data_IF_665577510120
#
_entry.id   IF_665577510120
#
_cell.length_a   1.000
_cell.length_b   1.000
_cell.length_c   1.000
_cell.angle_alpha   90.00
_cell.angle_beta   90.00
_cell.angle_gamma   90.00
#
_symmetry.space_group_name_H-M   'P 1'
#
loop_
_entity.id
_entity.type
_entity.pdbx_description
1 polymer ?
#
# COMPACT_ATOMS: atom_id res chain seq x y z
N UNK A 1 -0.53 0.40 -26.70
CA UNK A 1 -1.39 -0.73 -26.96
C UNK A 1 -0.49 -2.18 -26.28
N UNK A 2 1.05 -1.37 -25.01
CA UNK A 2 1.39 -2.54 -24.46
C UNK A 2 1.15 -1.86 -23.05
N UNK A 3 1.36 -0.34 -23.20
CA UNK A 3 1.15 0.25 -22.10
C UNK A 3 -0.03 0.46 -21.58
N UNK A 4 -1.47 0.45 -22.46
CA UNK A 4 -1.98 0.99 -22.41
C UNK A 4 -2.60 -0.88 -21.46
N UNK A 5 -2.51 -1.70 -21.67
CA UNK A 5 -2.68 -2.94 -20.41
C UNK A 5 -2.39 -2.98 -18.97
N UNK A 6 -1.16 -2.69 -19.61
CA UNK A 6 -0.26 -2.26 -17.98
C UNK A 6 -0.36 -1.64 -16.92
N UNK A 7 -1.38 -0.26 -17.20
CA UNK A 7 -1.39 1.00 -16.55
C UNK A 7 -3.09 0.96 -16.78
N UNK A 8 -4.04 -0.09 -16.92
CA UNK A 8 -5.29 0.28 -16.80
C UNK A 8 -6.39 0.08 -15.70
N UNK A 9 -5.07 0.13 -14.79
CA UNK A 9 -5.77 0.79 -13.06
C UNK A 9 -5.62 1.81 -12.70
N UNK A 10 -6.81 2.22 -12.28
CA UNK A 10 -6.54 4.18 -11.98
C UNK A 10 -4.97 4.36 -10.91
N UNK A 11 -4.99 5.55 -11.45
CA UNK A 11 -3.74 6.41 -11.36
C UNK A 11 -3.41 6.10 -9.61
N UNK A 12 -4.13 6.51 -8.99
CA UNK A 12 -4.28 6.21 -7.71
C UNK A 12 -3.54 4.79 -6.95
N UNK A 13 -3.45 3.57 -7.61
CA UNK A 13 -2.70 2.19 -7.37
C UNK A 13 -1.57 2.02 -7.91
N UNK A 14 -1.26 2.90 -8.87
CA UNK A 14 0.74 2.32 -9.31
C UNK A 14 1.34 3.95 -8.85
N UNK A 15 2.83 3.36 -9.11
CA UNK A 15 4.04 4.63 -8.93
C UNK A 15 4.80 3.88 -9.57
N UNK A 16 5.42 4.71 -10.24
CA UNK A 16 5.97 4.53 -11.36
C UNK A 16 7.31 5.33 -10.67
N UNK A 17 8.80 4.53 -10.92
CA UNK A 17 10.50 4.72 -10.62
C UNK A 17 11.26 4.56 -11.54
N UNK A 18 12.33 5.28 -11.97
CA UNK A 18 13.39 4.96 -13.13
C UNK A 18 14.00 3.95 -12.57
N UNK A 19 14.53 3.77 -11.09
CA UNK A 19 15.69 2.98 -10.76
C UNK A 19 14.88 2.88 -9.23
N UNK A 20 15.52 1.58 -8.35
CA UNK A 20 15.44 1.44 -7.04
C UNK A 20 16.22 2.55 -6.29
N UNK A 21 15.75 3.25 -5.53
CA UNK A 21 16.33 4.47 -5.30
C UNK A 21 17.42 3.70 -3.98
N UNK A 22 18.61 4.21 -3.97
CA UNK A 22 19.68 3.60 -2.49
C UNK A 22 19.29 4.35 -1.40
N UNK A 23 18.34 5.05 -1.11
CA UNK A 23 17.67 4.96 0.16
C UNK A 23 16.23 4.58 -0.19
N UNK A 24 15.87 3.07 0.49
CA UNK A 24 15.19 2.26 1.00
C UNK A 24 13.83 2.99 0.82
N UNK A 25 13.82 4.46 2.23
CA UNK A 25 12.48 4.75 2.78
C UNK A 25 11.99 5.46 1.74
N UNK A 26 11.71 6.04 0.89
CA UNK A 26 11.24 6.90 -0.39
C UNK A 26 10.07 5.74 -1.04
N UNK A 27 10.24 4.70 -1.22
CA UNK A 27 9.54 3.68 -1.89
C UNK A 27 8.68 3.09 -0.87
N UNK A 28 9.47 2.52 0.49
CA UNK A 28 8.93 2.13 1.30
C UNK A 28 7.74 2.93 2.35
N UNK A 29 7.89 3.66 2.09
CA UNK A 29 6.16 4.79 2.65
C UNK A 29 4.78 4.49 1.33
N UNK A 30 5.86 3.87 0.72
CA UNK A 30 4.67 3.69 -0.70
C UNK A 30 4.12 2.36 0.06
N UNK A 31 4.85 1.45 -0.04
CA UNK A 31 4.55 -0.49 0.25
C UNK A 31 3.73 -0.42 1.49
N UNK A 32 4.15 0.55 2.40
CA UNK A 32 3.21 0.74 3.54
C UNK A 32 1.39 1.21 3.43
N UNK A 33 1.81 2.63 2.92
CA UNK A 33 0.63 3.11 2.42
C UNK A 33 0.04 2.05 1.47
N UNK A 34 0.50 0.96 0.13
CA UNK A 34 -0.71 0.15 -0.22
C UNK A 34 -1.16 -0.46 0.57
N UNK A 35 -0.22 -1.22 1.53
CA UNK A 35 -0.52 -2.46 2.15
C UNK A 35 -1.84 -2.27 3.25
N UNK A 36 -2.23 -0.57 3.57
CA UNK A 36 -2.94 -0.21 4.43
C UNK A 36 -4.24 0.21 3.92
N UNK A 37 -4.16 0.55 1.96
CA UNK A 37 -5.39 0.58 1.38
C UNK A 37 -5.66 -0.39 0.77
N UNK A 38 -5.63 0.11 -0.58
CA UNK A 38 -6.46 -1.40 -1.91
C UNK A 38 -5.80 -2.16 -2.12
N UNK A 39 -4.31 -1.93 -1.97
CA UNK A 39 -3.23 -2.59 -2.10
C UNK A 39 -2.25 -1.48 -3.48
N UNK A 40 -1.61 -1.88 -4.50
CA UNK A 40 -1.31 -1.57 -5.26
C UNK A 40 0.01 -1.94 -6.35
N UNK A 41 0.48 -1.06 -6.92
CA UNK A 41 2.11 -1.54 -7.80
C UNK A 41 2.90 -0.34 -7.82
N UNK A 42 4.52 -1.15 -7.91
CA UNK A 42 5.23 0.15 -8.00
C UNK A 42 6.29 -1.01 -9.43
N UNK A 43 6.05 0.11 -10.02
CA UNK A 43 7.08 -0.25 -11.57
C UNK A 43 8.38 0.35 -11.40
N UNK A 44 9.42 -0.30 -11.45
CA UNK A 44 10.64 -0.30 -11.86
C UNK A 44 11.24 0.50 -12.94
N UNK A 45 11.51 1.11 -13.54
CA UNK A 45 12.25 1.09 -15.24
C UNK A 45 11.36 1.94 -16.02
N UNK A 46 10.59 2.63 -15.10
CA UNK A 46 9.85 4.00 -16.22
C UNK A 46 9.80 5.26 -15.10
N UNK A 47 10.13 6.21 -15.99
CA UNK A 47 9.84 7.32 -15.56
C UNK A 47 7.95 8.23 -15.35
N UNK A 48 8.07 8.72 -14.38
CA UNK A 48 6.80 9.06 -13.30
C UNK A 48 6.21 10.55 -14.19
N UNK A 49 7.16 11.24 -14.58
CA UNK A 49 6.83 12.85 -15.49
C UNK A 49 6.14 12.35 -16.92
N UNK A 50 7.61 11.15 -17.71
CA UNK A 50 7.21 11.23 -19.05
C UNK A 50 6.55 9.80 -19.65
N UNK A 51 5.91 9.06 -18.86
CA UNK A 51 6.18 8.15 -19.21
C UNK A 51 7.07 6.86 -19.76
N UNK A 52 7.98 7.33 -20.17
CA UNK A 52 9.06 7.05 -20.77
C UNK A 52 9.97 5.31 -20.02
N UNK A 53 9.39 4.71 -21.04
CA UNK A 53 10.41 3.41 -20.64
C UNK A 53 11.95 3.70 -20.72
N UNK A 54 12.19 3.33 -19.35
CA UNK A 54 14.14 3.73 -19.37
C UNK A 54 14.51 2.21 -18.98
N UNK A 55 13.98 0.80 -18.34
CA UNK A 55 14.33 -0.41 -18.34
C UNK A 55 15.49 -0.25 -17.19
N UNK A 56 15.55 -1.55 -16.53
CA UNK A 56 16.20 -2.06 -15.58
C UNK A 56 17.46 -2.86 -16.10
N UNK A 57 18.86 -2.84 -15.28
CA UNK A 57 19.47 -3.40 -16.26
C UNK A 57 19.74 -5.02 -16.03
N UNK A 58 19.68 -5.79 -17.10
CA UNK A 58 19.87 -7.11 -17.36
C UNK A 58 20.43 -7.93 -16.68
N UNK A 59 22.07 -7.65 -16.17
CA UNK A 59 23.21 -8.16 -15.44
C UNK A 59 22.63 -8.04 -13.77
N UNK A 60 22.09 -7.21 -13.78
CA UNK A 60 21.48 -7.07 -12.16
C UNK A 60 20.18 -7.28 -11.78
N UNK A 61 19.26 -7.81 -12.57
CA UNK A 61 17.99 -7.55 -12.22
C UNK A 61 17.26 -8.34 -11.68
N UNK A 62 17.68 -9.53 -11.36
CA UNK A 62 17.54 -10.44 -9.98
C UNK A 62 18.56 -10.37 -8.25
N UNK A 63 19.50 -9.62 -8.63
CA UNK A 63 19.65 -8.81 -7.19
C UNK A 63 19.02 -7.65 -6.87
N UNK A 64 18.54 -6.63 -7.94
CA UNK A 64 17.47 -5.93 -7.75
C UNK A 64 16.18 -6.32 -7.02
N UNK A 65 15.77 -7.44 -7.68
CA UNK A 65 14.66 -8.07 -6.83
C UNK A 65 14.65 -8.68 -5.59
N UNK A 66 15.78 -9.43 -4.97
CA UNK A 66 16.18 -10.07 -3.84
C UNK A 66 16.37 -8.85 -3.13
N UNK A 67 17.00 -7.67 -3.52
CA UNK A 67 17.33 -6.49 -3.16
C UNK A 67 15.52 -5.89 -2.26
N UNK A 68 15.16 -5.80 -3.23
CA UNK A 68 13.65 -5.07 -2.88
C UNK A 68 12.79 -6.02 -2.15
N UNK A 69 12.93 -7.03 -2.20
CA UNK A 69 12.26 -7.97 -1.32
C UNK A 69 12.69 -8.06 0.10
N UNK A 70 13.81 -7.97 0.42
CA UNK A 70 14.23 -8.08 1.77
C UNK A 70 14.20 -6.82 2.25
N UNK A 71 14.12 -5.45 1.52
CA UNK A 71 14.29 -4.45 2.25
C UNK A 71 12.87 -4.66 2.70
N UNK A 72 11.80 -4.38 1.58
CA UNK A 72 10.15 -4.69 1.94
C UNK A 72 10.20 -5.40 3.60
N UNK A 73 10.55 -6.84 3.53
CA UNK A 73 9.74 -7.49 4.28
C UNK A 73 10.84 -7.08 5.70
N UNK A 74 11.91 -6.63 5.28
CA UNK A 74 12.82 -6.36 6.95
C UNK A 74 12.32 -5.00 7.38
N UNK A 75 12.38 -3.89 6.60
CA UNK A 75 11.21 -2.67 6.74
C UNK A 75 10.23 -2.31 7.72
N UNK A 76 9.48 -3.42 7.12
CA UNK A 76 7.48 -3.01 7.74
C UNK A 76 6.89 -4.22 8.84
N UNK A 77 6.32 -3.81 9.37
CA UNK A 77 5.73 -4.27 10.72
C UNK A 77 4.33 -4.15 10.52
N UNK A 78 3.44 -5.23 10.53
CA UNK A 78 3.84 -6.51 9.86
C UNK A 78 4.54 -6.85 8.32
N UNK A 79 5.16 -8.17 8.99
CA UNK A 79 5.77 -8.35 7.80
C UNK A 79 5.21 -8.06 6.36
N UNK A 80 5.12 -7.82 5.12
CA UNK A 80 4.92 -7.60 4.00
C UNK A 80 5.57 -8.27 3.21
N UNK A 81 4.97 -9.11 2.09
CA UNK A 81 5.70 -9.98 1.09
C UNK A 81 5.24 -9.77 0.10
N UNK A 82 5.87 -8.91 -0.85
CA UNK A 82 5.40 -8.28 -2.19
C UNK A 82 5.44 -9.60 -3.66
N UNK A 83 4.67 -9.61 -4.26
CA UNK A 83 5.33 -10.17 -5.82
C UNK A 83 5.91 -9.67 -6.59
N UNK A 84 7.07 -10.03 -7.16
CA UNK A 84 7.63 -9.24 -7.99
C UNK A 84 7.75 -10.08 -9.36
N UNK A 85 7.02 -9.22 -10.03
CA UNK A 85 7.18 -10.03 -11.94
C UNK A 85 8.34 -9.34 -12.72
N UNK A 86 8.98 -9.58 -13.74
CA UNK A 86 9.36 -8.56 -14.45
C UNK A 86 8.63 -8.63 -15.65
N UNK A 87 8.61 -8.03 -16.57
CA UNK A 87 7.68 -7.25 -17.87
C UNK A 87 8.59 -6.62 -18.53
N UNK A 88 8.03 -6.97 -19.93
CA UNK A 88 8.74 -6.64 -21.42
C UNK A 88 8.09 -5.60 -22.06
N UNK A 89 8.67 -4.69 -21.99
CA UNK A 89 7.84 -3.29 -22.48
C UNK A 89 9.02 -2.86 -23.90
N UNK A 90 8.34 -2.72 -25.29
CA UNK A 90 9.37 -3.07 -26.31
C UNK A 90 10.35 -4.16 -25.91
N UNK A 91 11.92 -3.18 -26.18
CA UNK A 91 12.78 -3.87 -26.23
C UNK A 91 13.35 -4.31 -24.78
N UNK A 92 13.29 -3.35 -23.64
CA UNK A 92 13.22 -3.22 -22.43
C UNK A 92 12.37 -3.78 -21.43
N UNK A 93 13.08 -4.18 -20.27
CA UNK A 93 12.30 -4.84 -18.65
C UNK A 93 12.06 -4.06 -18.01
N UNK A 94 11.40 -4.03 -17.14
CA UNK A 94 10.72 -3.42 -16.09
C UNK A 94 10.71 -4.71 -14.98
N UNK A 95 10.84 -4.43 -14.11
CA UNK A 95 10.39 -4.78 -12.59
C UNK A 95 8.88 -4.11 -11.93
N UNK A 96 7.91 -5.06 -12.16
CA UNK A 96 6.71 -4.75 -11.29
C UNK A 96 6.44 -5.76 -9.83
N UNK A 97 6.64 -5.06 -9.16
CA UNK A 97 6.02 -4.95 -7.39
C UNK A 97 4.82 -4.74 -7.22
N UNK A 98 3.90 -5.91 -6.60
CA UNK A 98 2.44 -5.53 -6.18
C UNK A 98 2.74 -5.95 -4.98
N UNK A 99 1.91 -4.97 -4.21
CA UNK A 99 1.44 -4.88 -2.66
C UNK A 99 0.11 -5.10 -2.49
N UNK A 100 -0.08 -6.12 -1.78
CA UNK A 100 -1.69 -6.83 -1.57
C UNK A 100 -1.94 -5.93 -0.42
N UNK A 101 -3.60 -5.45 -0.22
CA UNK A 101 -3.84 -5.03 0.75
C UNK A 101 -3.64 -5.53 2.03
N UNK A 102 -3.37 -5.59 3.20
CA UNK A 102 -3.34 -6.15 4.27
C UNK A 102 -4.36 -6.22 4.80
N UNK A 103 -4.17 -7.26 5.84
CA UNK A 103 -5.27 -7.30 6.85
C UNK A 103 -4.80 -7.39 8.29
N UNK A 104 -3.16 -7.57 8.53
CA UNK A 104 -2.96 -6.86 9.84
C UNK A 104 -3.09 -5.85 10.08
N UNK A 105 -3.62 -5.07 10.08
CA UNK A 105 -3.52 -3.45 9.67
C UNK A 105 -3.47 -2.91 11.20
N UNK A 106 -2.40 -1.95 11.59
CA UNK A 106 -1.88 -0.77 10.59
C UNK A 106 -0.62 -1.37 9.90
N UNK A 107 -0.55 -1.70 9.13
CA UNK A 107 1.18 -1.61 8.47
C UNK A 107 1.80 -0.58 8.68
N UNK A 108 3.68 -0.48 9.19
CA UNK A 108 3.82 0.61 9.33
C UNK A 108 5.84 0.40 9.38
N UNK A 109 6.18 1.57 8.96
CA UNK A 109 7.92 1.29 8.74
C UNK A 109 8.78 1.21 10.45
N UNK A 110 9.50 -0.86 10.87
CA UNK A 110 9.59 -0.22 12.32
C UNK A 110 10.67 0.60 12.94
N UNK A 111 11.47 1.15 11.91
CA UNK A 111 12.30 2.42 12.19
C UNK A 111 11.69 3.53 12.81
N UNK A 112 10.56 3.91 12.84
CA UNK A 112 9.58 4.79 13.08
C UNK A 112 8.61 4.53 14.28
N UNK A 113 8.20 2.96 14.24
CA UNK A 113 7.33 2.52 14.95
C UNK A 113 5.90 2.97 14.53
N UNK A 114 4.59 2.39 14.98
CA UNK A 114 3.55 2.61 14.71
C UNK A 114 3.15 3.97 14.58
N UNK A 115 3.57 5.00 15.33
CA UNK A 115 2.75 6.50 15.14
C UNK A 115 3.42 7.30 14.22
N UNK A 116 4.50 6.68 13.83
CA UNK A 116 5.45 8.01 12.79
C UNK A 116 5.88 7.13 11.44
N UNK A 117 5.43 5.64 11.25
CA UNK A 117 5.62 4.88 10.48
C UNK A 117 4.73 4.55 9.71
N UNK A 118 3.06 4.91 10.01
CA UNK A 118 2.24 4.53 9.52
C UNK A 118 1.36 5.20 8.39
N UNK A 119 1.53 5.34 7.27
CA UNK A 119 1.34 5.97 5.90
C UNK A 119 0.21 5.71 5.57
N UNK A 120 -0.24 6.18 4.22
CA UNK A 120 -1.53 5.96 3.66
C UNK A 120 -1.62 6.62 2.26
N UNK A 121 -2.45 6.43 1.62
CA UNK A 121 -1.99 6.82 0.21
C UNK A 121 -3.50 7.66 0.19
N UNK A 122 -3.64 8.90 -0.77
CA UNK A 122 -4.70 9.71 -0.90
C UNK A 122 -4.25 10.49 -2.17
N UNK A 123 -5.44 9.97 -3.37
CA UNK A 123 -5.10 10.02 -4.66
C UNK A 123 -4.03 9.45 -4.98
N UNK A 124 -2.79 10.41 -5.29
CA UNK A 124 -1.77 9.68 -5.70
C UNK A 124 -0.59 9.77 -4.56
N UNK A 125 -0.72 10.47 -3.48
CA UNK A 125 0.09 11.09 -2.72
C UNK A 125 0.50 9.98 -1.77
N UNK A 126 1.56 9.60 -1.04
CA UNK A 126 1.66 8.97 0.76
C UNK A 126 2.37 10.41 1.15
N UNK A 127 1.13 9.93 2.55
CA UNK A 127 0.94 11.12 3.72
C UNK A 127 0.91 10.24 4.87
N UNK A 128 1.66 10.63 6.06
CA UNK A 128 1.13 9.85 7.01
C UNK A 128 0.11 9.90 7.84
N UNK A 129 -0.27 8.51 8.52
CA UNK A 129 -1.75 8.23 8.67
C UNK A 129 -1.72 9.65 10.21
N UNK A 130 -2.65 10.49 9.22
CA UNK A 130 -3.55 11.62 10.70
C UNK A 130 -3.99 10.24 12.39
N UNK A 131 -3.81 10.93 13.10
CA UNK A 131 -4.47 10.11 14.34
C UNK A 131 -5.97 9.05 14.34
N UNK A 132 -6.85 9.85 13.22
CA UNK A 132 -8.13 9.44 13.14
C UNK A 132 -8.22 8.43 12.41
N UNK A 133 -7.45 8.18 11.17
CA UNK A 133 -7.08 7.44 10.24
C UNK A 133 -6.42 6.25 11.13
N UNK A 134 -5.72 6.72 11.59
CA UNK A 134 -4.65 5.24 12.59
C UNK A 134 -5.13 4.53 13.44
N UNK A 135 -5.83 5.14 14.57
CA UNK A 135 -7.42 4.24 15.25
C UNK A 135 -8.46 3.57 14.14
N UNK A 136 -9.06 4.49 13.14
CA UNK A 136 -9.44 3.58 12.15
C UNK A 136 -8.48 1.71 11.70
N UNK A 137 -7.43 2.31 11.22
CA UNK A 137 -6.41 0.91 10.73
C UNK A 137 -6.32 -0.29 11.85
N UNK A 138 -5.88 0.62 13.10
CA UNK A 138 -6.19 -0.80 14.23
C UNK A 138 -7.30 -1.16 14.42
N UNK A 139 -8.60 -0.54 14.32
CA UNK A 139 -9.79 -1.29 14.30
C UNK A 139 -9.95 -2.05 13.32
N UNK A 140 -9.85 -1.96 12.14
CA UNK A 140 -9.87 -2.83 11.11
C UNK A 140 -9.15 -3.83 11.53
N UNK A 141 -7.82 -3.92 11.45
CA UNK A 141 -7.32 -5.35 12.38
C UNK A 141 -7.68 -5.86 13.04
N UNK A 142 -8.41 -5.86 13.97
CA UNK A 142 -9.14 -6.32 15.17
C UNK A 142 -10.14 -6.78 14.36
N UNK A 143 -10.87 -6.60 13.48
CA UNK A 143 -11.93 -6.98 12.45
C UNK A 143 -13.02 -6.04 13.23
N UNK A 144 -12.88 -4.77 13.99
CA UNK A 144 -13.68 -4.43 14.48
C UNK A 144 -14.06 -2.73 13.65
N UNK A 145 -15.43 -2.02 13.71
CA UNK A 145 -15.58 -1.01 12.90
C UNK A 145 -15.86 -0.28 13.53
N UNK A 146 -15.94 1.32 13.22
CA UNK A 146 -16.10 2.60 13.88
C UNK A 146 -17.75 2.06 14.70
N UNK A 147 -18.39 2.09 13.20
CA UNK A 147 -20.06 2.03 13.09
C UNK A 147 -19.99 0.93 13.67
N UNK A 148 -19.70 -0.06 14.07
CA UNK A 148 -20.13 -1.41 14.48
C UNK A 148 -19.27 -1.75 16.35
N UNK A 149 -19.09 -0.53 16.74
CA UNK A 149 -18.40 -0.29 18.23
C UNK A 149 -19.76 -0.17 19.16
N UNK A 150 -19.93 -0.62 20.44
CA UNK A 150 -21.03 -0.56 21.56
C UNK A 150 -20.72 1.52 21.74
N UNK A 151 -21.91 1.80 21.70
CA UNK A 151 -21.94 3.43 22.11
C UNK A 151 -22.35 3.11 24.09
N UNK A 152 -20.99 2.77 24.62
CA UNK A 152 -21.21 3.04 25.92
C UNK A 152 -21.49 4.11 26.76
N UNK A 153 -23.00 3.62 27.24
CA UNK A 153 -23.74 4.95 28.21
C UNK A 153 -25.03 5.06 27.51
N UNK A 154 -25.15 3.95 26.78
CA UNK A 154 -26.66 4.43 26.05
C UNK A 154 -27.17 2.89 26.67
N UNK A 155 -28.32 2.98 27.20
CA UNK A 155 -29.01 2.01 28.02
C UNK A 155 -30.25 1.80 26.64
N UNK A 156 -30.33 1.04 25.72
CA UNK A 156 -31.09 0.63 24.89
C UNK A 156 -33.03 0.23 25.78
N UNK A 157 -33.76 1.19 25.48
CA UNK A 157 -35.03 0.68 26.16
C UNK A 157 -36.03 0.11 25.23
N UNK A 158 -37.19 -0.96 25.97
CA UNK A 158 -37.65 -1.80 25.41
C UNK A 158 -38.52 -0.76 23.91
N UNK A 159 -38.70 0.88 24.04
CA UNK A 159 -39.37 1.69 23.30
C UNK A 159 -38.23 2.16 21.83
N UNK A 160 -37.29 1.89 22.41
CA UNK A 160 -36.37 2.31 21.17
C UNK A 160 -36.42 1.09 19.87
N UNK A 161 -36.73 -0.08 20.74
CA UNK A 161 -36.82 -1.09 20.01
C UNK A 161 -37.75 -1.36 18.89
N UNK A 162 -38.64 -0.76 19.85
CA UNK A 162 -40.60 -0.72 19.19
C UNK A 162 -40.57 -0.30 17.76
N UNK A 163 -38.99 1.49 17.83
CA UNK A 163 -39.27 1.81 16.69
C UNK A 163 -38.59 0.99 15.66
N UNK A 164 -38.20 0.77 15.61
CA UNK A 164 -36.70 -0.08 14.80
C UNK A 164 -37.66 -1.67 13.98
N UNK A 165 -38.86 -1.64 14.68
CA UNK A 165 -39.36 -2.86 14.19
C UNK A 165 -40.43 -2.64 13.65
N UNK A 166 -41.17 -1.33 13.24
CA UNK A 166 -42.53 -1.05 12.44
C UNK A 166 -41.98 -1.01 11.05
N UNK A 167 -42.13 -1.88 10.53
CA UNK A 167 -42.05 -2.32 9.21
C UNK A 167 -43.68 -3.09 9.00
#
# INVERSE_FOLDING_TARGET
MAIDKLFSGESKSIEYKVDVPGKSEKYMKTVVAFANGRGGRIVFGIDDSTLDVTGMNPDTIFQTIDSITNAISDSCEPRIIPDVTLQTVGDKTVIVVEISSGKMRPYYLKSKGIVDGTFIRVAGTTRLAPDFMLKELILEGQNRYYDSEPCDGLTVTKDDIKKLVTI
#
